data_IF_853608375710
#
_entry.id   IF_853608375710
#
_cell.length_a   1.000
_cell.length_b   1.000
_cell.length_c   1.000
_cell.angle_alpha   90.00
_cell.angle_beta   90.00
_cell.angle_gamma   90.00
#
_symmetry.space_group_name_H-M   'P 1'
#
loop_
_entity.id
_entity.type
_entity.pdbx_description
1 polymer ?
#
# COMPACT_ATOMS: atom_id res chain seq x y z
N UNK A 1 -6.48 4.82 -10.26
CA UNK A 1 -6.28 4.12 -9.60
C UNK A 1 -5.06 4.63 -7.78
N UNK A 2 -6.12 5.81 -7.14
CA UNK A 2 -5.52 6.45 -6.09
C UNK A 2 -5.25 5.66 -4.82
N UNK A 3 -4.11 5.29 -4.44
CA UNK A 3 -3.92 4.51 -2.75
C UNK A 3 -3.54 5.53 -1.81
N UNK A 4 -4.03 6.10 -0.76
CA UNK A 4 -3.42 6.70 0.34
C UNK A 4 -2.99 5.72 1.30
N UNK A 5 -1.42 6.15 1.36
CA UNK A 5 -0.76 5.46 2.63
C UNK A 5 -0.98 6.57 3.79
N UNK A 6 -1.99 6.16 4.72
CA UNK A 6 -2.23 6.58 6.11
C UNK A 6 -1.13 6.77 6.93
N UNK A 7 -1.02 7.80 7.73
CA UNK A 7 -0.37 8.53 8.79
C UNK A 7 -0.50 7.41 10.11
N UNK A 8 -0.22 5.90 10.14
CA UNK A 8 -0.65 5.22 11.29
C UNK A 8 0.98 4.74 11.42
N UNK A 9 0.98 4.29 12.60
CA UNK A 9 1.70 2.82 13.11
C UNK A 9 1.73 1.91 12.03
N UNK A 10 3.13 1.38 11.53
CA UNK A 10 3.00 0.40 11.14
C UNK A 10 2.38 -0.76 11.98
N UNK A 11 2.17 -1.70 11.61
CA UNK A 11 1.77 -3.19 12.90
C UNK A 11 2.74 -3.88 12.42
N UNK A 12 3.80 -4.73 13.03
CA UNK A 12 4.71 -5.44 13.23
C UNK A 12 4.16 -6.83 13.17
N UNK A 13 3.89 -8.21 12.20
CA UNK A 13 3.46 -9.44 11.92
C UNK A 13 4.12 -10.22 11.38
N UNK A 14 4.21 -11.96 12.46
CA UNK A 14 4.74 -12.58 11.68
C UNK A 14 4.12 -13.59 10.70
N UNK A 15 4.54 -13.44 9.60
CA UNK A 15 4.27 -14.30 8.27
C UNK A 15 4.30 -15.64 7.95
N UNK A 16 3.91 -16.91 8.26
CA UNK A 16 4.21 -18.17 8.17
C UNK A 16 3.52 -17.96 6.70
N UNK A 17 4.95 -18.50 5.48
CA UNK A 17 4.13 -19.34 4.45
C UNK A 17 5.33 -20.22 4.01
N UNK A 18 4.76 -21.44 3.53
CA UNK A 18 5.71 -22.45 3.46
C UNK A 18 6.85 -22.91 4.00
N UNK A 19 6.34 -23.24 5.16
CA UNK A 19 7.04 -23.50 6.55
C UNK A 19 7.85 -22.58 6.86
N UNK A 20 8.54 -21.13 5.79
CA UNK A 20 8.99 -20.65 6.58
C UNK A 20 8.15 -19.10 7.23
N UNK A 21 8.53 -18.79 8.79
CA UNK A 21 8.26 -17.82 9.14
C UNK A 21 8.83 -16.63 9.32
N UNK A 22 8.81 -15.47 8.23
CA UNK A 22 9.14 -13.54 8.34
C UNK A 22 8.83 -12.82 8.93
N UNK A 23 9.51 -12.13 9.62
CA UNK A 23 8.99 -10.73 10.26
C UNK A 23 8.03 -10.51 8.99
N UNK A 24 7.34 -9.45 9.49
CA UNK A 24 6.70 -8.21 8.06
C UNK A 24 6.14 -7.21 9.39
N UNK A 25 5.50 -6.33 8.68
CA UNK A 25 4.98 -4.96 8.80
C UNK A 25 3.78 -4.16 8.16
N UNK A 26 2.69 -4.92 8.82
CA UNK A 26 1.47 -4.08 8.22
C UNK A 26 1.07 -2.59 8.04
N UNK A 27 0.67 -2.04 6.87
CA UNK A 27 0.36 -0.77 7.05
C UNK A 27 -0.89 -0.25 6.29
N UNK A 28 -1.87 0.69 6.86
CA UNK A 28 -3.06 1.05 6.24
C UNK A 28 -3.56 1.94 5.18
N UNK A 29 -4.44 1.56 4.42
CA UNK A 29 -4.40 2.36 3.33
C UNK A 29 -5.85 2.43 3.17
N UNK A 30 -6.15 3.39 2.31
CA UNK A 30 -7.40 3.98 1.27
C UNK A 30 -7.16 3.55 -0.20
N UNK A 31 -8.06 2.98 -0.77
CA UNK A 31 -8.66 3.10 -2.25
C UNK A 31 -9.91 3.88 -2.14
N UNK A 32 -10.67 4.30 -3.08
CA UNK A 32 -11.19 4.81 -3.66
C UNK A 32 -12.05 4.19 -4.91
N UNK A 33 -12.75 3.43 -4.86
CA UNK A 33 -13.56 3.14 -5.59
C UNK A 33 -14.82 3.97 -6.26
N UNK A 34 -15.27 3.91 -7.54
CA UNK A 34 -16.43 5.04 -7.88
C UNK A 34 -16.91 6.04 -6.42
N UNK A 35 -16.11 6.57 -5.69
CA UNK A 35 -16.57 7.44 -4.78
C UNK A 35 -16.43 6.73 -3.45
N UNK A 36 -16.44 5.56 -3.15
CA UNK A 36 -16.44 4.96 -2.48
C UNK A 36 -15.15 4.52 -1.60
N UNK A 37 -14.70 5.03 -0.43
CA UNK A 37 -13.27 4.68 0.04
C UNK A 37 -13.37 3.54 1.10
N UNK A 38 -12.21 3.08 0.38
CA UNK A 38 -12.33 0.90 1.43
C UNK A 38 -11.13 1.22 1.99
N UNK A 39 -11.06 0.85 3.07
CA UNK A 39 -10.03 0.67 3.91
C UNK A 39 -9.26 -0.39 3.95
N UNK A 40 -7.60 -1.36 3.64
CA UNK A 40 -7.01 -1.98 3.66
C UNK A 40 -6.09 -1.67 3.85
N UNK A 41 -5.11 -3.10 3.90
CA UNK A 41 -3.84 -3.42 4.26
C UNK A 41 -2.95 -4.06 3.60
N UNK A 42 -1.77 -3.65 3.56
CA UNK A 42 -0.42 -4.25 2.46
C UNK A 42 0.29 -4.54 4.06
N UNK A 43 0.98 -5.68 3.20
CA UNK A 43 2.19 -5.77 4.23
C UNK A 43 3.07 -5.76 3.21
N UNK A 44 4.53 -5.50 4.17
CA UNK A 44 5.87 -5.19 3.47
C UNK A 44 6.74 -5.51 4.39
N UNK A 45 8.49 -5.88 3.92
CA UNK A 45 9.45 -6.55 4.55
C UNK A 45 9.62 -4.89 5.68
N UNK A 46 9.97 -5.73 6.99
CA UNK A 46 10.66 -4.50 7.97
C UNK A 46 11.76 -3.34 7.30
N UNK A 47 11.38 -2.01 7.81
CA UNK A 47 12.52 -1.18 6.85
C UNK A 47 12.20 -0.94 5.65
N UNK A 48 11.17 -1.06 4.69
CA UNK A 48 10.16 -0.94 3.29
C UNK A 48 9.38 -0.36 3.80
N UNK A 49 8.71 0.17 4.31
CA UNK A 49 7.17 1.44 5.37
C UNK A 49 7.21 2.09 3.51
N UNK A 50 6.11 1.97 3.30
CA UNK A 50 5.81 3.17 2.57
C UNK A 50 5.64 4.67 3.54
N UNK A 51 6.26 5.96 2.82
CA UNK A 51 5.85 7.37 3.63
C UNK A 51 4.28 7.54 3.82
N UNK A 52 3.36 8.01 4.40
CA UNK A 52 2.13 8.43 3.67
C UNK A 52 2.08 9.28 3.01
N UNK A 53 1.32 8.85 2.40
CA UNK A 53 0.88 10.02 1.12
C UNK A 53 0.38 9.40 -0.10
N UNK A 54 0.15 10.05 -1.11
CA UNK A 54 -0.71 9.47 -2.30
C UNK A 54 0.21 8.21 -3.28
N UNK A 55 -0.05 7.34 -3.49
CA UNK A 55 0.02 6.27 -4.54
C UNK A 55 -0.50 5.53 -5.72
N UNK A 56 0.23 4.69 -6.04
CA UNK A 56 -0.50 4.15 -7.67
C UNK A 56 -0.21 2.80 -7.35
N UNK A 57 -0.92 1.98 -7.49
CA UNK A 57 -0.32 0.46 -8.07
C UNK A 57 0.62 0.29 -9.50
N UNK A 58 1.91 -0.28 -8.88
CA UNK A 58 3.29 -0.39 -9.81
C UNK A 58 2.54 -1.65 -10.51
N UNK A 59 2.88 -1.52 -12.39
CA UNK A 59 2.39 -2.55 -12.59
C UNK A 59 3.08 -4.27 -12.42
N UNK A 60 3.59 -4.09 -11.76
CA UNK A 60 4.31 -5.71 -11.13
C UNK A 60 3.02 -6.27 -10.29
N UNK A 61 2.34 -5.15 -9.57
CA UNK A 61 1.21 -6.06 -8.85
C UNK A 61 0.25 -6.58 -9.63
N UNK A 62 0.55 -6.75 -10.78
CA UNK A 62 -0.58 -7.52 -11.99
C UNK A 62 0.28 -8.77 -12.08
N UNK A 63 -0.35 -9.88 -12.18
CA UNK A 63 -0.20 -11.18 -13.02
C UNK A 63 -1.07 -12.06 -14.02
N UNK A 64 -0.92 -13.02 -14.63
CA UNK A 64 -1.93 -13.66 -15.31
C UNK A 64 -1.52 -14.80 -14.94
N UNK A 65 -3.41 -15.37 -14.08
CA UNK A 65 -2.72 -16.82 -13.71
C UNK A 65 -4.44 -17.43 -14.26
N UNK A 66 -3.95 -18.01 -15.14
CA UNK A 66 -5.15 -18.90 -15.26
C UNK A 66 -5.90 -18.25 -16.55
N UNK A 67 -4.93 -17.14 -17.75
CA UNK A 67 -5.25 -16.56 -18.50
C UNK A 67 -6.57 -14.89 -18.17
N UNK A 68 -5.94 -15.26 -16.93
CA UNK A 68 -6.98 -14.04 -16.22
C UNK A 68 -5.96 -12.87 -15.36
N UNK A 69 -6.25 -11.52 -15.80
CA UNK A 69 -5.25 -10.90 -14.73
C UNK A 69 -5.87 -10.87 -13.42
N UNK A 70 -5.16 -11.04 -13.07
CA UNK A 70 -5.53 -10.93 -10.78
C UNK A 70 -4.07 -10.10 -10.50
N UNK A 71 -4.59 -9.34 -9.58
CA UNK A 71 -3.79 -9.06 -8.71
C UNK A 71 -3.28 -9.60 -7.26
N UNK A 72 -1.51 -9.84 -7.74
CA UNK A 72 -1.15 -10.92 -6.64
C UNK A 72 -0.10 -10.50 -5.06
N UNK A 73 0.45 -9.31 -5.83
CA UNK A 73 0.76 -8.79 -4.92
C UNK A 73 1.05 -6.86 -4.84
N UNK A 74 0.74 -6.48 -3.86
CA UNK A 74 0.57 -4.82 -3.80
C UNK A 74 1.83 -4.42 -3.93
N UNK A 75 1.96 -3.79 -4.89
CA UNK A 75 3.39 -2.89 -5.11
C UNK A 75 2.58 -1.72 -5.24
N UNK A 76 3.52 -0.56 -4.57
CA UNK A 76 2.97 0.65 -4.14
C UNK A 76 4.33 1.81 -5.24
N UNK A 77 4.44 2.54 -6.22
CA UNK A 77 4.75 3.71 -6.84
C UNK A 77 3.93 4.83 -6.56
N UNK A 78 4.95 5.68 -5.61
CA UNK A 78 4.43 6.83 -5.27
C UNK A 78 4.19 7.77 -6.41
N UNK A 79 3.00 8.24 -6.62
CA UNK A 79 2.66 9.57 -7.37
C UNK A 79 3.37 10.73 -6.50
N UNK A 80 4.02 11.34 -8.02
CA UNK A 80 5.25 12.58 -7.34
C UNK A 80 4.48 13.07 -5.81
N UNK A 81 5.41 13.97 -5.12
CA UNK A 81 4.90 14.50 -3.70
C UNK A 81 4.06 15.38 -3.60
N UNK A 82 2.77 14.91 -3.35
CA UNK A 82 1.82 16.23 -3.57
C UNK A 82 2.29 17.63 -2.37
N UNK A 83 2.56 18.70 -3.80
CA UNK A 83 3.25 20.09 -2.99
C UNK A 83 2.46 20.09 -1.74
N UNK A 84 2.96 19.80 -0.71
CA UNK A 84 2.41 20.42 0.34
C UNK A 84 2.01 21.38 0.79
N UNK A 85 1.06 22.13 0.32
CA UNK A 85 0.29 23.26 0.42
C UNK A 85 0.85 23.97 1.68
N UNK A 86 1.76 24.72 2.13
CA UNK A 86 2.07 25.47 3.45
C UNK A 86 0.11 26.01 3.64
N UNK A 87 -0.12 25.50 4.85
CA UNK A 87 -1.74 25.76 5.71
C UNK A 87 -1.22 27.41 6.20
N UNK A 88 -2.47 28.51 6.03
CA UNK A 88 -2.25 29.65 6.48
C UNK A 88 -2.51 29.26 7.95
N UNK A 89 -1.63 29.74 8.55
CA UNK A 89 -1.75 29.88 10.26
C UNK A 89 -2.80 31.17 10.43
N UNK A 90 -3.90 31.07 10.64
CA UNK A 90 -4.31 32.68 10.95
C UNK A 90 -4.76 32.42 12.48
#
# INVERSE_FOLDING_TARGET
>A
MKIQVLNRAAEPFESTWDGVTRQRVKQWCLLEIDGLPTAFQITVDPGKEHTPGEYELAPESYSVSNGRLTMSRVVLRQVAPAKVQPGKAA
#
